data_IF_880800021116
#
_entry.id   IF_880800021116
#
_cell.length_a   1.000
_cell.length_b   1.000
_cell.length_c   1.000
_cell.angle_alpha   90.00
_cell.angle_beta   90.00
_cell.angle_gamma   90.00
#
_symmetry.space_group_name_H-M   'P 1'
#
loop_
_entity.id
_entity.type
_entity.pdbx_description
1 polymer ?
#
# COMPACT_ATOMS: atom_id res chain seq x y z
N UNK A 1 -41.08 32.21 5.85
CA UNK A 1 -39.38 31.35 6.51
C UNK A 1 -39.51 29.87 6.24
N UNK A 2 -38.28 29.83 5.71
CA UNK A 2 -37.71 28.58 4.94
C UNK A 2 -36.98 27.44 6.21
N UNK A 3 -37.68 26.26 6.23
CA UNK A 3 -37.49 25.61 7.74
C UNK A 3 -36.46 25.25 7.33
N UNK A 4 -35.35 25.45 7.96
CA UNK A 4 -34.09 24.65 8.11
C UNK A 4 -34.05 23.15 7.74
N UNK A 5 -33.05 22.45 6.92
CA UNK A 5 -33.19 21.07 7.05
C UNK A 5 -31.75 21.02 7.57
N UNK A 6 -32.18 20.51 8.90
CA UNK A 6 -31.08 20.16 10.06
C UNK A 6 -30.39 18.73 9.27
N UNK A 7 -29.19 18.98 8.72
CA UNK A 7 -28.20 17.60 8.30
C UNK A 7 -28.18 16.69 9.69
N UNK A 8 -29.26 15.36 8.89
CA UNK A 8 -29.08 14.56 9.71
C UNK A 8 -27.51 13.58 10.37
N UNK A 9 -27.02 14.20 11.34
CA UNK A 9 -25.88 13.72 12.01
C UNK A 9 -26.25 11.91 11.33
N UNK A 10 -25.16 11.37 10.28
CA UNK A 10 -25.15 9.97 10.26
C UNK A 10 -24.01 9.60 11.50
N UNK A 11 -24.97 8.14 11.83
CA UNK A 11 -24.44 7.62 13.10
C UNK A 11 -22.85 7.12 12.99
N UNK A 12 -22.24 7.19 14.20
CA UNK A 12 -20.69 6.85 13.87
C UNK A 12 -20.37 5.77 13.51
N UNK A 13 -19.28 5.63 12.72
CA UNK A 13 -18.91 4.19 12.73
C UNK A 13 -18.19 3.32 13.26
N UNK A 14 -18.88 2.57 13.92
CA UNK A 14 -18.41 1.61 14.75
C UNK A 14 -17.42 0.31 14.26
N UNK A 15 -18.45 -0.67 12.62
CA UNK A 15 -18.30 -1.75 12.97
C UNK A 15 -17.32 -1.75 11.29
N UNK A 16 -16.22 -2.29 11.55
CA UNK A 16 -15.21 -2.28 9.85
C UNK A 16 -14.80 -3.34 9.85
N UNK A 17 -15.62 -4.27 8.60
CA UNK A 17 -14.99 -5.27 8.10
C UNK A 17 -14.00 -4.79 7.18
N UNK A 18 -12.77 -5.95 7.69
CA UNK A 18 -11.37 -5.80 6.51
C UNK A 18 -11.70 -7.69 5.60
N UNK A 19 -11.20 -6.62 4.41
CA UNK A 19 -11.30 -7.43 3.50
C UNK A 19 -9.94 -7.75 2.89
N UNK A 20 -9.63 -9.22 3.23
CA UNK A 20 -8.44 -9.66 2.83
C UNK A 20 -7.33 -9.01 3.90
N UNK A 21 -6.67 -10.50 5.07
CA UNK A 21 -6.49 -10.13 6.07
C UNK A 21 -5.01 -10.65 6.22
N UNK A 22 -4.06 -10.08 5.02
CA UNK A 22 -2.86 -10.46 4.81
C UNK A 22 -1.60 -9.46 5.96
N UNK A 23 -0.42 -8.99 5.35
CA UNK A 23 0.39 -9.02 6.20
C UNK A 23 -0.35 -7.21 6.92
N UNK A 24 -0.55 -6.76 5.51
CA UNK A 24 -0.86 -5.30 5.59
C UNK A 24 -2.59 -5.25 6.17
N UNK A 25 -3.75 -5.85 5.82
CA UNK A 25 -4.64 -6.37 6.54
C UNK A 25 -4.90 -6.36 7.82
N UNK A 26 -4.02 -7.75 8.45
CA UNK A 26 -4.14 -7.68 9.71
C UNK A 26 -3.20 -6.22 10.90
N UNK A 27 -2.22 -5.73 10.14
CA UNK A 27 -1.84 -5.03 10.90
C UNK A 27 -2.97 -3.53 11.02
N UNK A 28 -3.48 -3.34 9.86
CA UNK A 28 -4.64 -1.97 10.20
C UNK A 28 -5.93 -2.57 10.82
N UNK A 29 -6.27 -4.11 10.86
CA UNK A 29 -7.45 -4.59 11.32
C UNK A 29 -6.95 -4.35 13.23
N UNK A 30 -6.15 -5.08 13.85
CA UNK A 30 -5.09 -4.13 14.80
C UNK A 30 -5.17 -3.17 15.19
N UNK A 31 -4.71 -2.20 14.85
CA UNK A 31 -4.79 -1.04 15.18
C UNK A 31 -6.03 -0.08 15.00
N UNK A 32 -6.96 -0.64 14.52
CA UNK A 32 -8.46 -0.36 14.10
C UNK A 32 -9.28 -0.79 15.63
N UNK A 33 -9.36 -2.21 15.88
CA UNK A 33 -9.82 -2.48 17.39
C UNK A 33 -9.07 -1.76 18.27
N UNK A 34 -7.81 -1.60 18.34
CA UNK A 34 -6.74 -0.21 19.28
C UNK A 34 -7.87 0.69 19.17
N UNK A 35 -8.54 0.91 18.10
CA UNK A 35 -8.58 2.95 18.39
C UNK A 35 -10.40 2.59 18.57
N UNK A 36 -10.28 1.26 19.16
CA UNK A 36 -12.22 1.17 19.82
C UNK A 36 -13.02 0.72 18.38
N UNK A 37 -12.97 0.35 17.12
CA UNK A 37 -13.53 -0.17 16.45
C UNK A 37 -13.53 -1.81 16.27
N UNK A 38 -14.98 -1.72 16.25
CA UNK A 38 -15.51 -3.66 16.32
C UNK A 38 -15.11 -4.15 14.77
N UNK A 39 -13.94 -5.02 14.36
CA UNK A 39 -13.44 -5.54 13.68
C UNK A 39 -13.56 -6.31 13.47
N UNK A 40 -14.53 -6.99 11.88
CA UNK A 40 -15.14 -8.23 11.25
C UNK A 40 -13.99 -8.36 10.05
N UNK A 41 -13.36 -9.86 9.32
CA UNK A 41 -12.71 -10.05 8.35
C UNK A 41 -13.12 -11.00 7.47
N UNK A 42 -12.90 -11.36 6.29
CA UNK A 42 -12.68 -12.44 5.57
C UNK A 42 -11.26 -12.62 4.92
N UNK A 43 -10.67 -13.22 4.75
CA UNK A 43 -9.60 -13.78 3.91
C UNK A 43 -9.60 -15.21 3.00
N UNK A 44 -9.24 -15.78 2.25
CA UNK A 44 -9.66 -17.24 1.94
C UNK A 44 -8.56 -18.04 2.23
N UNK A 45 -7.78 -17.61 3.17
CA UNK A 45 -6.38 -17.83 3.74
C UNK A 45 -6.54 -18.29 5.32
N UNK A 46 -7.10 -19.83 5.22
CA UNK A 46 -7.31 -20.14 7.21
C UNK A 46 -6.28 -19.39 8.12
N UNK A 47 -4.86 -19.39 7.81
CA UNK A 47 -4.39 -19.31 8.45
C UNK A 47 -4.36 -17.71 8.68
N UNK A 48 -4.96 -16.78 7.79
CA UNK A 48 -4.68 -15.39 7.69
C UNK A 48 -6.12 -15.03 8.58
N UNK A 49 -7.06 -15.91 8.89
CA UNK A 49 -8.32 -16.15 9.57
C UNK A 49 -8.13 -16.54 11.33
N UNK A 50 -7.46 -17.26 11.31
CA UNK A 50 -6.48 -17.41 12.81
C UNK A 50 -5.77 -16.74 13.48
N UNK A 51 -5.08 -15.99 12.23
CA UNK A 51 -4.57 -14.91 13.12
C UNK A 51 -5.38 -13.34 13.10
N UNK A 52 -6.17 -13.62 12.71
CA UNK A 52 -7.45 -12.44 12.82
C UNK A 52 -7.50 -12.52 13.53
N UNK A 53 -8.81 -13.72 14.26
CA UNK A 53 -8.93 -14.53 15.54
C UNK A 53 -8.64 -14.04 16.76
N UNK A 54 -7.20 -14.25 16.95
CA UNK A 54 -6.29 -14.54 18.06
C UNK A 54 -5.89 -12.93 17.92
N UNK A 55 -6.53 -12.27 17.47
CA UNK A 55 -6.05 -10.67 17.34
C UNK A 55 -7.31 -9.90 17.91
N UNK A 56 -8.19 -10.69 18.61
CA UNK A 56 -9.49 -10.19 18.78
C UNK A 56 -10.43 -9.88 17.68
N UNK A 57 -10.50 -9.95 16.35
CA UNK A 57 -11.45 -9.57 15.47
C UNK A 57 -12.31 -10.95 15.24
N UNK A 58 -13.41 -10.56 14.78
CA UNK A 58 -14.40 -11.50 14.49
C UNK A 58 -14.34 -12.00 12.73
N UNK A 59 -14.27 -13.52 12.49
CA UNK A 59 -14.01 -14.07 11.22
C UNK A 59 -15.32 -13.80 10.16
N UNK A 60 -15.37 -13.59 8.92
CA UNK A 60 -16.73 -13.91 8.24
C UNK A 60 -16.37 -15.44 7.27
N UNK A 61 -17.15 -15.14 6.88
CA UNK A 61 -17.54 -16.83 5.55
C UNK A 61 -16.96 -16.09 4.11
N UNK A 62 -17.08 -15.18 3.75
CA UNK A 62 -17.38 -14.61 2.55
C UNK A 62 -17.34 -12.87 2.43
N UNK A 63 -16.99 -12.68 1.53
CA UNK A 63 -17.47 -10.43 1.19
C UNK A 63 -18.30 -10.45 0.98
N UNK A 64 -19.47 -11.37 1.15
CA UNK A 64 -21.32 -10.77 1.01
C UNK A 64 -21.50 -10.68 2.38
N UNK A 65 -21.46 -12.18 3.27
CA UNK A 65 -21.25 -12.08 5.16
C UNK A 65 -20.49 -10.90 5.57
N UNK A 66 -19.53 -10.29 4.72
CA UNK A 66 -18.85 -9.35 5.84
C UNK A 66 -19.41 -8.27 5.30
N UNK A 67 -19.95 -7.65 4.01
CA UNK A 67 -20.54 -6.82 3.69
C UNK A 67 -22.48 -6.45 4.79
N UNK A 68 -23.00 -7.54 5.00
CA UNK A 68 -23.84 -7.79 5.54
C UNK A 68 -24.04 -7.42 7.54
N UNK A 69 -22.59 -7.26 7.17
CA UNK A 69 -22.45 -6.73 9.02
C UNK A 69 -22.03 -5.81 9.03
N UNK A 70 -20.94 -4.68 8.26
CA UNK A 70 -20.20 -4.18 8.09
C UNK A 70 -20.86 -2.55 8.27
N UNK A 71 -20.56 -1.60 8.73
CA UNK A 71 -20.56 0.15 7.84
C UNK A 71 -19.82 0.13 7.39
N UNK A 72 -18.47 -0.10 7.43
CA UNK A 72 -17.69 0.25 6.30
C UNK A 72 -16.67 -1.26 5.71
N UNK A 73 -16.20 -0.96 4.68
CA UNK A 73 -15.48 -2.38 4.43
C UNK A 73 -13.97 -1.60 3.84
N UNK A 74 -13.34 -1.90 4.44
CA UNK A 74 -11.54 -1.92 3.96
C UNK A 74 -10.69 -2.72 3.42
N UNK A 75 -10.64 -3.18 1.79
CA UNK A 75 -9.93 -3.81 0.89
C UNK A 75 -8.73 -3.81 0.86
N UNK A 76 -7.85 -5.07 1.04
CA UNK A 76 -6.30 -4.89 0.71
C UNK A 76 -6.10 -6.38 0.02
N UNK A 77 -6.19 -6.12 -0.77
CA UNK A 77 -5.95 -7.79 -2.03
C UNK A 77 -4.84 -7.84 -2.94
N UNK A 78 -4.81 -8.87 -3.52
CA UNK A 78 -3.26 -9.07 -4.19
C UNK A 78 -2.92 -8.89 -5.26
N UNK A 79 -4.68 -8.95 -6.39
CA UNK A 79 -5.27 -8.52 -7.62
C UNK A 79 -5.91 -7.96 -8.38
N UNK A 80 -6.28 -8.26 -9.43
CA UNK A 80 -7.47 -7.56 -9.81
C UNK A 80 -8.75 -8.87 -9.72
N UNK A 81 -8.76 -9.90 -9.74
CA UNK A 81 -9.61 -10.95 -10.07
C UNK A 81 -10.36 -10.86 -8.68
N UNK A 82 -9.28 -10.65 -7.77
CA UNK A 82 -9.67 -10.81 -6.12
C UNK A 82 -11.05 -9.55 -6.12
N UNK A 83 -10.06 -8.31 -6.11
CA UNK A 83 -11.08 -7.27 -6.37
C UNK A 83 -12.79 -7.31 -7.14
N UNK A 84 -12.21 -7.85 -8.22
CA UNK A 84 -13.39 -7.93 -8.75
C UNK A 84 -14.87 -8.84 -8.55
N UNK A 85 -14.01 -9.99 -7.84
CA UNK A 85 -15.08 -11.40 -7.36
C UNK A 85 -15.81 -10.76 -6.39
N UNK A 86 -14.83 -9.44 -5.23
CA UNK A 86 -15.20 -9.09 -4.00
C UNK A 86 -16.69 -8.29 -4.14
N UNK A 87 -15.90 -7.25 -5.45
CA UNK A 87 -16.82 -6.60 -5.68
C UNK A 87 -17.95 -7.17 -6.00
N UNK A 88 -18.51 -8.00 -6.84
CA UNK A 88 -19.27 -8.86 -7.25
C UNK A 88 -20.28 -9.37 -5.91
N UNK A 89 -19.57 -9.92 -5.05
CA UNK A 89 -20.21 -10.32 -3.84
C UNK A 89 -21.01 -9.53 -2.95
N UNK A 90 -19.91 -8.22 -2.53
CA UNK A 90 -20.57 -7.24 -1.75
C UNK A 90 -21.66 -6.47 -2.66
N UNK A 91 -21.62 -6.18 -4.17
CA UNK A 91 -22.92 -5.48 -4.69
C UNK A 91 -23.92 -6.55 -4.38
N UNK A 92 -23.98 -8.16 -4.53
CA UNK A 92 -24.83 -8.71 -4.65
C UNK A 92 -25.94 -9.08 -3.12
N UNK A 93 -25.58 -8.49 -1.89
CA UNK A 93 -25.91 -7.95 -0.74
C UNK A 93 -26.78 -6.67 -0.98
N UNK A 94 -26.22 -5.41 -2.09
CA UNK A 94 -26.87 -4.58 -2.38
C UNK A 94 -27.34 -3.42 -0.25
N UNK A 95 -26.72 -3.36 -0.31
CA UNK A 95 -26.72 -2.43 1.19
C UNK A 95 -26.14 -0.88 0.62
N UNK A 96 -27.27 -0.62 0.50
CA UNK A 96 -27.12 0.98 0.12
C UNK A 96 -26.69 1.66 1.28
N UNK A 97 -25.74 2.63 0.88
CA UNK A 97 -25.27 3.53 1.79
C UNK A 97 -23.30 2.68 2.22
N UNK A 98 -23.40 1.32 1.44
CA UNK A 98 -21.93 1.01 2.18
C UNK A 98 -20.87 1.70 1.61
N UNK A 99 -20.19 2.16 2.63
CA UNK A 99 -18.56 2.45 2.09
C UNK A 99 -17.75 1.26 1.75
N UNK A 100 -16.86 1.32 1.02
CA UNK A 100 -15.50 0.91 0.43
C UNK A 100 -14.53 1.76 0.34
N UNK A 101 -13.44 1.07 1.36
CA UNK A 101 -11.99 1.54 0.63
C UNK A 101 -11.16 1.01 0.49
N UNK A 102 -10.48 0.79 -0.79
CA UNK A 102 -9.63 0.27 -1.64
C UNK A 102 -8.48 0.32 -1.13
N UNK A 103 -7.50 -0.25 -0.59
CA UNK A 103 -6.17 0.29 -0.49
C UNK A 103 -4.90 -0.77 -1.34
N UNK A 104 -5.76 -1.82 -2.01
CA UNK A 104 -4.56 -2.55 -2.73
C UNK A 104 -3.74 -1.47 -4.24
N UNK A 105 -2.69 -1.55 -4.52
CA UNK A 105 -1.84 -1.14 -5.44
C UNK A 105 -1.77 -1.59 -6.41
N UNK A 106 -3.72 -1.89 -7.49
CA UNK A 106 -3.81 -2.07 -8.40
C UNK A 106 -3.94 -0.97 -9.72
N UNK A 107 -4.62 -1.66 -10.85
CA UNK A 107 -4.83 -0.79 -12.16
C UNK A 107 -6.14 0.17 -11.77
N UNK A 108 -5.51 1.74 -11.85
CA UNK A 108 -7.17 2.56 -11.93
C UNK A 108 -8.53 1.91 -12.68
N UNK A 109 -7.85 1.29 -13.54
CA UNK A 109 -8.80 0.84 -14.80
C UNK A 109 -9.77 -0.99 -14.29
N UNK A 110 -8.85 -1.21 -13.34
CA UNK A 110 -9.98 -2.35 -12.82
C UNK A 110 -10.91 -2.01 -11.65
N UNK A 111 -9.80 -0.93 -10.74
CA UNK A 111 -10.57 -0.15 -9.84
C UNK A 111 -12.23 0.27 -9.71
N UNK A 112 -11.46 0.92 -11.22
CA UNK A 112 -12.66 1.66 -11.82
C UNK A 112 -13.98 0.52 -12.11
N UNK A 113 -13.85 -0.38 -12.81
CA UNK A 113 -14.93 -1.56 -12.90
C UNK A 113 -15.35 -2.04 -11.76
N UNK A 114 -14.61 -2.23 -10.66
CA UNK A 114 -15.23 -2.76 -9.81
C UNK A 114 -16.17 -1.59 -8.68
N UNK A 115 -15.61 -0.27 -8.71
CA UNK A 115 -16.16 0.83 -8.36
C UNK A 115 -17.83 1.35 -8.85
N UNK A 116 -17.92 1.22 -10.36
CA UNK A 116 -18.92 0.64 -10.99
C UNK A 116 -20.11 -0.50 -10.87
N UNK A 117 -19.25 -1.56 -10.84
CA UNK A 117 -19.99 -2.44 -10.26
C UNK A 117 -21.01 -2.31 -8.73
N UNK A 118 -19.88 -2.00 -7.79
CA UNK A 118 -20.64 -1.73 -6.60
C UNK A 118 -21.48 -0.45 -6.66
N UNK A 119 -21.24 1.00 -7.19
CA UNK A 119 -22.25 1.90 -7.62
C UNK A 119 -23.67 1.76 -7.96
N UNK A 120 -23.44 0.69 -8.98
CA UNK A 120 -25.08 0.36 -9.35
C UNK A 120 -25.81 -0.03 -8.52
N UNK A 121 -25.17 -0.63 -7.30
CA UNK A 121 -26.45 -0.91 -6.14
C UNK A 121 -26.13 0.31 -4.62
N UNK A 122 -25.72 1.16 -4.97
CA UNK A 122 -25.96 2.15 -4.44
C UNK A 122 -24.82 2.29 -3.38
N UNK A 123 -23.77 1.38 -3.77
CA UNK A 123 -22.58 1.63 -2.42
C UNK A 123 -21.25 2.57 -3.43
N UNK A 124 -20.50 2.99 -2.25
CA UNK A 124 -19.42 3.88 -2.47
C UNK A 124 -18.30 3.40 -2.73
N UNK A 125 -17.69 3.36 -3.62
CA UNK A 125 -15.89 2.73 -3.24
C UNK A 125 -14.94 3.76 -3.17
N UNK A 126 -14.34 3.93 -2.82
CA UNK A 126 -12.77 5.14 -2.33
C UNK A 126 -11.98 4.27 -2.94
N UNK A 127 -10.89 4.93 -3.71
CA UNK A 127 -9.52 4.77 -3.89
C UNK A 127 -8.74 5.32 -3.16
N UNK A 128 -8.15 4.25 -2.56
CA UNK A 128 -7.26 4.93 -1.21
C UNK A 128 -5.94 3.90 -0.65
N UNK A 129 -5.05 3.93 -1.89
CA UNK A 129 -3.96 3.22 -2.02
C UNK A 129 -3.22 3.43 -0.35
N UNK A 130 -2.12 3.17 -0.11
CA UNK A 130 -1.23 2.85 1.15
C UNK A 130 0.17 3.62 0.23
N UNK A 131 0.94 4.59 1.43
CA UNK A 131 2.35 4.79 1.28
C UNK A 131 2.92 4.20 2.43
N UNK A 132 4.01 3.27 2.79
CA UNK A 132 4.59 2.51 3.82
C UNK A 132 4.95 0.93 4.01
N UNK A 133 5.15 0.33 4.40
CA UNK A 133 5.76 -1.31 4.59
C UNK A 133 4.67 -1.77 5.59
N UNK A 134 4.27 -3.33 5.25
CA UNK A 134 4.26 -3.99 6.68
C UNK A 134 4.17 -3.66 7.99
N UNK A 135 5.96 -3.35 8.19
CA UNK A 135 6.00 -3.24 9.43
C UNK A 135 6.12 -1.61 9.64
N UNK A 136 5.66 -0.87 9.10
CA UNK A 136 4.89 0.27 9.50
C UNK A 136 4.20 0.47 9.56
N UNK A 137 3.22 -0.90 8.89
CA UNK A 137 2.09 -0.74 9.27
C UNK A 137 1.13 -0.71 11.02
N UNK A 138 2.24 -1.84 11.56
CA UNK A 138 1.93 -2.68 12.52
C UNK A 138 2.23 -1.28 13.63
N UNK A 139 2.97 -0.37 13.69
CA UNK A 139 2.74 1.26 13.83
C UNK A 139 1.86 2.28 13.72
N UNK A 140 1.21 2.13 13.07
CA UNK A 140 0.43 3.27 12.04
C UNK A 140 1.16 4.33 11.59
N UNK A 141 2.35 4.28 11.16
CA UNK A 141 2.82 4.85 10.33
C UNK A 141 3.01 4.56 8.61
N UNK A 142 1.61 4.18 8.54
CA UNK A 142 1.09 4.75 6.98
C UNK A 142 0.25 6.03 6.65
N UNK A 143 0.93 6.47 5.31
CA UNK A 143 0.34 7.64 5.13
C UNK A 143 -1.27 6.49 3.84
N UNK A 144 -2.17 7.75 4.26
CA UNK A 144 -3.46 7.18 3.24
C UNK A 144 -3.43 8.13 2.22
N UNK A 145 -3.76 8.25 0.58
CA UNK A 145 -3.72 8.78 0.04
C UNK A 145 -5.76 8.52 -0.43
N UNK A 146 -6.50 8.89 -0.17
CA UNK A 146 -7.85 9.12 -0.52
C UNK A 146 -8.40 9.78 -1.37
N UNK A 147 -8.59 9.39 -2.12
CA UNK A 147 -9.72 10.16 -3.69
C UNK A 147 -11.07 8.93 -3.86
N UNK A 148 -11.76 10.44 -3.87
CA UNK A 148 -13.63 9.35 -4.38
C UNK A 148 -14.32 10.55 -3.99
N UNK A 149 -15.35 10.61 -3.44
CA UNK A 149 -16.40 11.59 -2.50
C UNK A 149 -15.90 12.54 -1.74
N UNK A 150 -15.78 13.66 -1.66
CA UNK A 150 -15.21 14.28 -0.51
C UNK A 150 -16.49 14.21 0.50
N UNK A 151 -17.40 14.19 0.72
CA UNK A 151 -18.16 13.91 1.86
C UNK A 151 -17.83 12.42 2.38
N UNK A 152 -17.32 11.25 1.98
CA UNK A 152 -17.40 10.17 2.47
C UNK A 152 -15.78 9.97 3.01
N UNK A 153 -14.75 10.88 2.22
CA UNK A 153 -13.92 10.90 2.36
C UNK A 153 -13.40 11.43 4.05
N UNK A 154 -14.39 12.61 4.34
CA UNK A 154 -14.28 13.42 5.24
C UNK A 154 -15.49 12.17 6.83
N UNK A 155 -16.05 11.61 6.16
CA UNK A 155 -17.01 10.57 7.07
C UNK A 155 -16.11 9.44 7.46
N UNK A 156 -14.99 9.00 6.78
CA UNK A 156 -13.69 8.06 7.08
C UNK A 156 -12.93 8.81 7.84
N UNK A 157 -12.83 10.09 7.75
CA UNK A 157 -11.74 10.29 8.83
C UNK A 157 -11.10 9.91 9.81
N UNK A 158 -11.67 9.62 10.78
CA UNK A 158 -11.70 8.53 12.39
C UNK A 158 -11.33 7.59 11.83
N UNK A 159 -11.82 6.95 10.84
CA UNK A 159 -11.62 5.37 10.55
C UNK A 159 -9.83 5.22 9.97
N UNK A 160 -9.78 6.45 9.09
CA UNK A 160 -8.16 6.57 8.89
C UNK A 160 -6.93 6.92 10.11
N UNK A 161 -7.68 7.76 10.97
CA UNK A 161 -6.66 8.02 12.03
C UNK A 161 -6.36 6.74 12.95
N UNK A 162 -7.63 5.96 12.91
CA UNK A 162 -7.39 4.28 13.28
C UNK A 162 -6.34 3.76 12.99
N UNK A 163 -6.04 3.38 12.02
CA UNK A 163 -4.81 2.50 11.10
C UNK A 163 -3.72 3.70 10.64
N UNK A 164 -4.01 4.61 10.55
CA UNK A 164 -2.72 5.58 9.79
C UNK A 164 -2.20 6.77 10.77
N UNK A 165 -0.81 7.25 10.45
CA UNK A 165 -0.33 8.59 10.87
C UNK A 165 -0.70 9.79 9.98
N UNK A 166 -1.57 9.62 8.37
CA UNK A 166 -1.80 11.04 7.64
C UNK A 166 -2.61 10.21 6.89
N UNK A 167 -3.70 10.86 6.67
CA UNK A 167 -4.44 10.97 5.52
C UNK A 167 -4.63 11.98 4.13
N UNK A 168 -4.79 11.69 3.14
CA UNK A 168 -4.59 13.60 2.56
C UNK A 168 -5.84 12.88 1.33
N UNK A 169 -6.63 13.67 1.41
CA UNK A 169 -7.96 14.18 0.19
C UNK A 169 -7.14 14.53 -1.34
N UNK A 170 -7.04 13.85 -2.09
CA UNK A 170 -6.65 13.78 -3.57
C UNK A 170 -7.71 14.08 -4.35
N UNK A 171 -8.98 14.30 -4.17
CA UNK A 171 -10.31 14.58 -5.22
C UNK A 171 -10.76 13.15 -5.47
N UNK A 172 -10.62 13.84 -7.13
CA UNK A 172 -11.49 12.70 -7.74
C UNK A 172 -10.83 11.35 -8.29
N UNK A 173 -12.00 10.30 -7.73
CA UNK A 173 -11.70 8.90 -7.76
C UNK A 173 -10.44 8.30 -9.00
N UNK A 174 -9.39 7.59 -8.75
CA UNK A 174 -8.34 7.53 -9.32
C UNK A 174 -6.70 8.30 -8.92
N UNK A 175 -7.19 9.15 -8.18
CA UNK A 175 -6.16 10.29 -7.68
C UNK A 175 -5.36 9.69 -6.57
N UNK A 176 -5.78 8.67 -6.04
CA UNK A 176 -5.04 8.06 -5.10
C UNK A 176 -4.48 7.11 -5.65
N UNK A 177 -4.42 6.63 -6.35
CA UNK A 177 -3.75 5.36 -7.30
C UNK A 177 -2.30 6.15 -8.01
N UNK A 178 -3.36 7.52 -8.75
CA UNK A 178 -2.05 8.41 -9.27
C UNK A 178 -0.74 8.45 -8.69
N UNK A 179 -1.68 9.42 -7.09
CA UNK A 179 -0.26 9.70 -6.19
C UNK A 179 0.66 8.49 -5.73
N UNK A 180 0.37 7.38 -5.67
CA UNK A 180 0.73 6.05 -5.13
C UNK A 180 2.03 5.62 -5.97
N UNK A 181 1.74 5.47 -7.69
CA UNK A 181 2.80 5.65 -8.51
C UNK A 181 3.62 6.58 -8.90
N UNK A 182 3.22 7.96 -8.54
CA UNK A 182 4.20 8.71 -8.53
C UNK A 182 5.23 8.38 -7.60
N UNK A 183 4.31 7.88 -6.16
CA UNK A 183 5.68 7.67 -4.97
C UNK A 183 6.70 6.54 -5.03
N UNK A 184 5.75 5.42 -5.70
CA UNK A 184 6.30 4.29 -6.03
C UNK A 184 7.53 4.16 -6.99
N UNK A 185 7.55 5.27 -8.23
CA UNK A 185 8.38 5.57 -9.09
C UNK A 185 9.70 6.57 -8.04
N UNK A 186 9.52 7.30 -7.64
CA UNK A 186 10.48 7.82 -6.44
C UNK A 186 11.11 6.93 -5.85
N UNK A 187 10.25 5.99 -5.10
CA UNK A 187 10.96 4.55 -4.72
C UNK A 187 12.06 3.61 -5.00
N UNK A 188 11.09 3.56 -6.53
CA UNK A 188 12.42 2.32 -7.45
C UNK A 188 13.27 3.11 -7.75
N UNK A 189 13.91 4.95 -7.95
CA UNK A 189 15.00 5.22 -8.14
C UNK A 189 15.65 5.53 -6.61
N UNK A 190 14.89 5.95 -5.46
CA UNK A 190 16.09 6.20 -4.79
C UNK A 190 16.42 4.82 -3.71
N UNK A 191 16.07 4.05 -4.02
CA UNK A 191 16.40 2.89 -3.62
C UNK A 191 17.96 2.35 -4.04
N UNK A 192 18.03 2.72 -6.07
CA UNK A 192 18.87 1.88 -6.38
C UNK A 192 19.76 3.63 -6.50
N UNK A 193 19.39 4.18 -6.10
CA UNK A 193 20.67 5.57 -6.07
C UNK A 193 21.06 5.81 -4.72
N UNK A 194 20.37 5.08 -3.75
CA UNK A 194 21.31 4.45 -2.42
C UNK A 194 22.01 3.72 -2.35
N UNK A 195 21.80 2.59 -3.51
CA UNK A 195 22.73 1.47 -2.97
C UNK A 195 24.19 1.56 -4.03
N UNK A 196 23.87 3.01 -4.75
CA UNK A 196 25.27 3.47 -5.78
C UNK A 196 25.48 4.36 -5.29
N UNK A 197 25.33 4.97 -3.77
CA UNK A 197 26.00 6.24 -2.86
C UNK A 197 26.72 5.25 -1.90
N UNK A 198 26.15 4.09 -1.52
CA UNK A 198 26.64 3.13 -0.60
C UNK A 198 27.68 2.60 -1.30
N UNK A 199 27.94 2.16 -2.29
CA UNK A 199 29.27 1.25 -3.02
C UNK A 199 30.40 2.30 -3.15
N UNK A 200 29.75 3.43 -3.78
CA UNK A 200 31.02 4.53 -3.71
C UNK A 200 31.82 4.71 -2.55
N UNK A 201 30.87 5.11 -1.67
CA UNK A 201 31.58 5.24 -0.37
C UNK A 201 32.40 3.93 0.62
N UNK A 202 31.67 3.15 0.14
CA UNK A 202 32.72 1.33 0.06
C UNK A 202 33.82 1.87 -0.78
N UNK A 203 33.90 2.09 -1.61
CA UNK A 203 35.27 1.87 -2.39
C UNK A 203 36.15 2.86 -2.11
N UNK A 204 35.77 4.22 -1.33
CA UNK A 204 36.85 5.01 -0.90
C UNK A 204 36.96 4.80 0.46
N UNK A 205 36.37 3.65 1.47
CA UNK A 205 36.79 3.42 2.36
C UNK A 205 35.95 4.05 3.61
N UNK A 206 34.99 4.58 3.16
CA UNK A 206 33.92 5.43 3.85
C UNK A 206 32.91 4.12 5.14
N UNK A 207 32.61 4.26 6.20
CA UNK A 207 32.08 3.50 7.09
C UNK A 207 30.53 3.39 6.16
N UNK A 208 29.94 2.10 5.87
CA UNK A 208 29.04 2.51 5.11
C UNK A 208 27.92 2.59 6.87
N UNK A 209 27.84 2.43 7.91
CA UNK A 209 27.37 3.26 9.08
C UNK A 209 27.20 5.00 9.11
N UNK A 210 28.25 5.14 8.70
CA UNK A 210 28.47 6.72 8.89
C UNK A 210 28.11 7.50 7.82
N UNK A 211 28.33 6.83 6.62
CA UNK A 211 27.37 7.16 5.15
C UNK A 211 26.13 7.42 5.20
N UNK A 212 25.67 6.50 5.56
CA UNK A 212 23.63 6.37 6.24
C UNK A 212 23.39 7.60 6.73
N UNK A 213 24.25 7.31 8.06
CA UNK A 213 23.78 8.47 8.71
C UNK A 213 24.41 10.23 8.34
N UNK A 214 24.97 10.51 8.04
CA UNK A 214 25.59 11.51 7.65
C UNK A 214 24.49 11.93 5.98
N UNK A 215 24.53 11.14 4.97
CA UNK A 215 23.70 11.61 4.03
C UNK A 215 21.98 11.24 4.23
N UNK A 216 21.51 10.98 5.06
CA UNK A 216 20.42 11.14 5.75
C UNK A 216 20.33 12.42 6.24
N UNK A 217 20.95 12.96 6.24
CA UNK A 217 20.64 14.01 7.39
C UNK A 217 21.26 15.38 6.61
N UNK A 218 21.72 15.14 5.60
CA UNK A 218 22.02 16.07 4.08
C UNK A 218 21.26 16.30 2.92
N UNK A 219 21.18 17.09 1.78
CA UNK A 219 20.29 16.98 0.79
C UNK A 219 20.60 15.74 0.28
N UNK A 220 21.29 14.82 -0.10
CA UNK A 220 21.16 13.32 -0.72
C UNK A 220 20.28 12.69 -0.06
N UNK A 221 19.61 12.99 1.34
CA UNK A 221 18.78 12.15 2.26
C UNK A 221 17.10 11.61 1.37
N UNK A 222 17.21 10.68 1.17
CA UNK A 222 15.96 10.40 1.22
C UNK A 222 15.16 9.21 1.89
N UNK A 223 13.57 9.04 2.29
CA UNK A 223 13.26 8.08 3.23
C UNK A 223 13.77 6.69 2.57
N UNK A 224 14.06 6.62 1.42
CA UNK A 224 14.69 5.14 1.05
C UNK A 224 15.86 5.00 1.54
N UNK A 225 16.45 5.74 2.18
CA UNK A 225 18.29 5.37 2.31
C UNK A 225 17.44 5.16 3.78
N UNK A 226 17.00 6.11 4.25
CA UNK A 226 16.36 6.22 5.63
C UNK A 226 16.47 4.91 6.14
N UNK A 227 15.44 3.94 5.29
CA UNK A 227 14.72 2.45 5.43
C UNK A 227 15.62 1.89 4.86
N UNK A 228 16.35 1.60 4.12
CA UNK A 228 16.50 0.91 3.23
C UNK A 228 18.27 0.71 3.25
N UNK A 229 19.03 2.13 3.61
CA UNK A 229 20.85 1.84 3.39
C UNK A 229 20.84 0.96 5.07
N UNK A 230 20.35 1.09 5.78
CA UNK A 230 20.66 0.05 6.99
C UNK A 230 20.50 -1.62 6.66
N UNK A 231 20.00 -1.46 5.80
CA UNK A 231 19.63 -3.30 5.60
C UNK A 231 20.49 -3.52 4.10
N UNK A 232 20.99 -2.45 3.68
CA UNK A 232 21.99 -2.66 2.18
C UNK A 232 23.42 -2.89 2.80
N UNK A 233 23.55 -1.68 3.95
CA UNK A 233 24.76 -1.91 4.71
C UNK A 233 25.03 -3.53 5.53
N UNK A 234 23.88 -3.73 6.45
CA UNK A 234 24.03 -5.29 6.89
C UNK A 234 23.88 -6.35 6.59
N UNK A 235 23.78 -6.01 5.28
CA UNK A 235 22.92 -7.08 4.19
C UNK A 235 21.87 -7.88 4.66
N UNK A 236 20.92 -7.00 5.26
CA UNK A 236 19.94 -7.68 6.11
C UNK A 236 18.75 -7.83 5.06
N UNK A 237 18.43 -7.36 3.53
CA UNK A 237 17.61 -7.99 2.82
C UNK A 237 17.05 -9.28 2.98
N UNK A 238 17.45 -9.92 3.49
CA UNK A 238 16.95 -11.82 3.65
C UNK A 238 15.57 -11.43 4.73
N UNK A 239 15.42 -10.89 5.55
CA UNK A 239 14.11 -9.86 6.04
C UNK A 239 13.28 -8.74 5.33
N UNK A 240 12.54 -9.20 4.35
CA UNK A 240 12.14 -7.92 3.65
C UNK A 240 10.35 -7.77 3.84
N UNK A 241 10.79 -6.27 3.75
CA UNK A 241 9.42 -5.21 4.25
C UNK A 241 9.15 -5.23 3.14
N UNK A 242 9.36 -5.22 1.77
CA UNK A 242 8.59 -5.52 0.82
C UNK A 242 9.57 -6.30 -0.21
N UNK A 243 9.29 -7.01 -0.74
CA UNK A 243 9.68 -8.39 -1.62
C UNK A 243 10.03 -7.97 -2.89
N UNK A 244 11.21 -8.11 -3.70
CA UNK A 244 11.65 -7.92 -5.08
C UNK A 244 10.01 -8.49 -5.93
N UNK A 245 9.94 -9.93 -5.32
CA UNK A 245 9.15 -10.47 -6.52
C UNK A 245 7.83 -9.81 -6.69
N UNK A 246 7.11 -9.03 -5.20
CA UNK A 246 5.82 -8.18 -5.10
C UNK A 246 6.03 -6.73 -5.99
N UNK A 247 7.29 -6.16 -5.91
CA UNK A 247 7.65 -5.03 -6.47
C UNK A 247 7.75 -4.78 -8.02
N UNK A 248 7.66 -6.55 -8.55
CA UNK A 248 7.51 -6.53 -10.20
C UNK A 248 6.31 -5.83 -10.71
N UNK A 249 5.73 -6.37 -9.78
CA UNK A 249 4.18 -5.94 -9.82
C UNK A 249 3.82 -4.33 -9.94
N UNK A 250 4.83 -3.94 -9.40
CA UNK A 250 4.31 -1.70 -9.22
C UNK A 250 5.51 -1.14 -10.22
N UNK A 251 6.48 -2.33 -10.67
CA UNK A 251 7.48 -1.71 -11.48
C UNK A 251 6.64 -1.89 -12.92
N UNK A 252 5.95 -2.62 -13.54
CA UNK A 252 5.07 -3.34 -14.15
C UNK A 252 4.01 -1.48 -14.62
N UNK A 253 2.98 -1.13 -13.11
CA UNK A 253 1.82 -0.44 -13.33
C UNK A 253 2.49 1.75 -13.49
N UNK A 254 3.97 0.99 -13.27
CA UNK A 254 4.88 2.69 -13.34
C UNK A 254 5.14 2.82 -14.62
N UNK A 255 5.86 1.67 -15.24
CA UNK A 255 5.92 1.82 -16.46
C UNK A 255 4.45 1.95 -17.70
N UNK A 256 3.67 1.10 -17.07
CA UNK A 256 2.11 1.69 -18.23
C UNK A 256 1.62 2.78 -17.70
N UNK A 257 1.44 3.06 -16.95
CA UNK A 257 1.01 5.01 -16.48
C UNK A 257 2.16 5.98 -17.29
N UNK A 258 3.60 5.71 -16.97
CA UNK A 258 4.56 6.39 -17.81
C UNK A 258 3.91 6.42 -19.51
N UNK A 259 3.70 5.11 -19.69
CA UNK A 259 3.48 4.99 -21.65
C UNK A 259 2.52 6.20 -21.98
N UNK A 260 1.26 5.43 -21.07
CA UNK A 260 -0.03 6.38 -21.42
C UNK A 260 -0.25 7.86 -20.82
N UNK A 261 0.73 8.21 -20.07
CA UNK A 261 0.72 10.09 -19.91
C UNK A 261 2.02 10.20 -20.80
N UNK A 262 2.70 9.91 -21.81
CA UNK A 262 3.64 10.12 -22.26
C UNK A 262 4.82 10.91 -21.88
N UNK A 263 5.12 10.44 -20.47
CA UNK A 263 5.96 11.12 -19.62
C UNK A 263 7.32 10.20 -20.08
N UNK A 264 8.52 11.10 -20.33
CA UNK A 264 9.87 10.21 -20.72
C UNK A 264 10.64 10.47 -18.73
N UNK A 265 11.15 9.16 -18.58
CA UNK A 265 11.58 9.40 -16.98
C UNK A 265 12.78 8.02 -17.39
N UNK A 266 13.85 9.00 -17.52
CA UNK A 266 15.05 8.26 -18.00
C UNK A 266 15.55 7.36 -16.55
N UNK A 267 15.39 8.42 -15.10
CA UNK A 267 16.02 7.57 -13.97
C UNK A 267 15.36 6.34 -13.89
N UNK A 268 13.89 6.07 -13.90
CA UNK A 268 13.36 4.98 -13.59
C UNK A 268 13.32 3.67 -14.52
N UNK A 269 13.66 4.44 -16.09
CA UNK A 269 13.67 3.04 -17.00
C UNK A 269 15.29 2.68 -16.55
N UNK A 270 16.48 3.52 -15.80
CA UNK A 270 17.86 2.61 -15.95
C UNK A 270 17.40 1.62 -14.48
N UNK A 271 16.41 2.09 -13.71
CA UNK A 271 16.49 1.15 -12.50
C UNK A 271 15.24 -0.35 -13.12
N UNK A 272 15.18 -0.62 -13.97
CA UNK A 272 14.67 -1.60 -14.40
C UNK A 272 15.19 -2.59 -14.43
N UNK A 273 16.01 -2.45 -15.27
CA UNK A 273 17.47 -3.99 -14.79
C UNK A 273 17.95 -3.99 -14.60
N UNK A 274 18.16 -3.03 -13.27
CA UNK A 274 18.36 -3.62 -11.73
C UNK A 274 17.82 -4.40 -11.10
N UNK A 275 16.73 -4.28 -10.95
CA UNK A 275 15.43 -5.33 -10.48
C UNK A 275 15.28 -6.38 -11.24
N UNK A 276 15.31 -6.57 -12.61
CA UNK A 276 15.19 -7.61 -13.58
C UNK A 276 16.31 -8.71 -12.58
N UNK A 277 17.46 -8.06 -12.99
CA UNK A 277 18.84 -8.49 -12.55
C UNK A 277 19.02 -9.10 -10.89
N UNK A 278 18.30 -8.72 -10.41
CA UNK A 278 17.68 -9.41 -8.25
C UNK A 278 16.92 -9.86 -8.94
N UNK A 279 15.75 -10.42 -9.45
CA UNK A 279 14.80 -11.67 -9.86
C UNK A 279 15.88 -12.58 -10.21
N UNK A 280 17.03 -12.91 -11.32
CA UNK A 280 17.69 -13.71 -12.00
C UNK A 280 18.43 -14.03 -10.83
N UNK A 281 19.16 -13.37 -9.90
CA UNK A 281 19.73 -13.34 -8.92
C UNK A 281 19.22 -14.51 -7.38
N UNK A 282 18.11 -14.50 -7.78
CA UNK A 282 17.22 -15.25 -6.84
C UNK A 282 16.71 -14.04 -5.18
N UNK A 283 17.04 -13.03 -6.00
CA UNK A 283 16.13 -11.88 -4.95
C UNK A 283 15.00 -12.05 -4.69
N UNK A 284 13.71 -13.09 -5.09
CA UNK A 284 12.16 -12.86 -5.20
C UNK A 284 12.03 -12.59 -3.66
N UNK A 285 12.45 -13.67 -3.00
CA UNK A 285 11.82 -13.16 -1.64
C UNK A 285 12.71 -12.45 -0.56
N UNK A 286 13.21 -11.68 -0.84
CA UNK A 286 14.48 -10.78 -0.08
C UNK A 286 13.69 -9.27 -0.51
N UNK A 287 14.03 -8.48 0.27
CA UNK A 287 13.62 -7.34 0.25
C UNK A 287 14.47 -6.66 -0.59
N UNK A 288 13.73 -5.67 -1.12
CA UNK A 288 14.06 -4.70 -2.41
C UNK A 288 15.70 -4.21 -1.88
N UNK A 289 16.03 -3.43 -1.21
CA UNK A 289 17.53 -3.40 -0.90
C UNK A 289 18.55 -4.69 -1.71
N UNK A 290 18.34 -5.79 -1.38
CA UNK A 290 18.87 -6.50 -2.43
C UNK A 290 19.37 -5.98 -3.60
N UNK A 291 19.05 -4.79 -3.94
CA UNK A 291 19.49 -4.30 -4.97
C UNK A 291 21.27 -3.82 -5.78
N UNK A 292 21.70 -3.79 -3.59
CA UNK A 292 22.49 -3.88 -3.32
C UNK A 292 23.82 -4.90 -3.41
N UNK A 293 22.98 -5.66 -3.40
CA UNK A 293 23.93 -6.83 -4.47
C UNK A 293 24.01 -6.77 -5.49
N UNK A 294 23.49 -6.68 -6.27
CA UNK A 294 23.34 -6.69 -8.19
C UNK A 294 24.53 -5.90 -8.15
N UNK A 295 24.16 -4.96 -7.86
CA UNK A 295 24.93 -3.54 -8.27
C UNK A 295 26.73 -3.59 -7.44
N UNK A 296 26.80 -4.23 -6.32
CA UNK A 296 28.26 -4.60 -5.59
C UNK A 296 28.66 -5.82 -6.66
N UNK A 297 27.86 -7.62 -7.07
CA UNK A 297 28.24 -8.32 -8.14
C UNK A 297 28.56 -7.44 -9.72
N UNK A 298 27.99 -6.71 -9.94
CA UNK A 298 28.60 -5.78 -11.00
C UNK A 298 29.62 -4.82 -10.99
N UNK A 299 30.11 -4.28 -9.99
CA UNK A 299 31.22 -3.89 -9.71
C UNK A 299 32.79 -4.70 -9.26
N UNK A 300 32.32 -6.40 -9.26
CA UNK A 300 33.61 -6.73 -8.88
C UNK A 300 33.83 -7.16 -9.53
N UNK A 301 34.07 -7.14 -11.10
CA UNK A 301 34.44 -7.75 -12.24
C UNK A 301 35.61 -6.50 -12.54
N UNK A 302 36.14 -5.70 -11.98
CA UNK A 302 37.35 -4.49 -11.94
C UNK A 302 38.20 -4.96 -10.69
N UNK A 303 39.21 -5.91 -10.59
CA UNK A 303 40.20 -6.05 -10.15
C UNK A 303 41.74 -5.57 -11.10
#
# INVERSE_FOLDING_TARGET
TPKSRTAKHKAPIERVGMLGVGIMGLAMAVNLMKAGFQVTGYDPDPKAMKRLKAAGGTARKSAADLAGDAQIIISSLPGPEALHGAAQQIAAVGQRGLLVVETSTLDIADKTVARDTLKAQGIVMLDCPLSGTGAQAVHKDLTVYASGPKAAIKQLAPVFAGFSKNSFDLGAFGNGMKMKLMANLLVAIHNVSTAEALLLGQRWGIAPKDAVKVLSDGAGGSRMLQVRGPLMQDKGWHTATMKVGIWQKDMKLIAAALADAQVPAPLFAATVPVYNAAMALGHAEHDTAAVFDVLSRMSSGVS
#
